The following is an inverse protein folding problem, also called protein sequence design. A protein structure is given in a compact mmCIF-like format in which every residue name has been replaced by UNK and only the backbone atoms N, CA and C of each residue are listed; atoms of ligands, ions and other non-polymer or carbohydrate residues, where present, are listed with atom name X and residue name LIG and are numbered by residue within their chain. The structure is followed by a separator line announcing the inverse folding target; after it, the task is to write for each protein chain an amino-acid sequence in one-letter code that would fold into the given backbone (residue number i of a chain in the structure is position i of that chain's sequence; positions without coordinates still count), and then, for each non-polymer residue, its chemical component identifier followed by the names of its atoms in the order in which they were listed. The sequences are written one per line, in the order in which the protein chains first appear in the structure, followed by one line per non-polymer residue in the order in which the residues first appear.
data_IF_542747788481
#
_entry.id   IF_542747788481
#
_cell.length_a   1.000
_cell.length_b   1.000
_cell.length_c   1.000
_cell.angle_alpha   90.00
_cell.angle_beta   90.00
_cell.angle_gamma   90.00
#
_symmetry.space_group_name_H-M   'P 1'
#
loop_
_entity.id
_entity.type
_entity.pdbx_description
1 polymer ?
#
# COMPACT_ATOMS: atom_id res chain seq x y z
N UNK A 1 -24.27 12.28 -20.13
CA UNK A 1 -24.05 11.93 -18.57
C UNK A 1 -22.72 11.33 -17.99
N UNK A 2 -22.11 12.18 -17.44
CA UNK A 2 -21.32 11.95 -16.52
C UNK A 2 -21.44 11.10 -15.31
N UNK A 3 -21.44 9.46 -15.14
CA UNK A 3 -21.92 8.97 -14.16
C UNK A 3 -20.61 9.25 -13.04
N UNK A 4 -21.07 10.15 -12.18
CA UNK A 4 -19.96 10.62 -10.98
C UNK A 4 -19.19 9.84 -10.51
N UNK A 5 -18.11 11.05 -9.49
CA UNK A 5 -17.08 10.55 -9.35
C UNK A 5 -17.59 9.73 -8.27
N UNK A 6 -17.34 8.43 -8.36
CA UNK A 6 -17.46 7.56 -7.11
C UNK A 6 -16.39 7.59 -5.81
N UNK A 7 -17.08 8.30 -5.21
CA UNK A 7 -16.25 8.66 -3.56
C UNK A 7 -16.01 7.26 -2.87
N UNK A 8 -15.09 6.35 -2.73
CA UNK A 8 -15.02 5.79 -2.07
C UNK A 8 -13.78 5.54 -0.76
N UNK A 9 -14.50 5.63 0.55
CA UNK A 9 -13.38 5.49 1.35
C UNK A 9 -12.50 4.26 1.81
N UNK A 10 -11.37 4.92 2.10
CA UNK A 10 -10.30 3.58 2.49
C UNK A 10 -8.88 4.10 3.41
N UNK A 11 -8.01 3.45 3.58
CA UNK A 11 -7.21 3.37 4.72
C UNK A 11 -5.65 3.28 3.87
N UNK A 12 -5.08 4.64 4.07
CA UNK A 12 -3.71 4.69 3.64
C UNK A 12 -3.00 4.34 4.71
N UNK A 13 -2.46 3.36 4.47
CA UNK A 13 -1.00 2.74 5.26
C UNK A 13 0.93 3.21 5.28
N UNK A 14 0.81 3.77 5.93
CA UNK A 14 2.17 4.20 5.78
C UNK A 14 3.27 3.03 7.00
N UNK A 15 4.12 2.43 6.05
CA UNK A 15 4.85 1.94 6.54
C UNK A 15 6.37 2.13 6.30
N UNK A 16 7.38 2.66 7.56
CA UNK A 16 8.91 2.84 8.28
C UNK A 16 9.13 1.66 8.12
N UNK A 17 10.17 1.23 6.87
CA UNK A 17 11.23 0.55 7.38
C UNK A 17 12.78 0.86 8.04
N UNK A 18 13.00 0.14 9.20
CA UNK A 18 14.25 0.73 9.45
C UNK A 18 16.01 -0.50 8.92
N UNK A 19 16.56 0.10 8.39
CA UNK A 19 17.43 -0.66 6.93
C UNK A 19 18.30 -1.68 7.71
N UNK A 20 18.38 -1.54 9.03
CA UNK A 20 19.09 -2.46 9.90
C UNK A 20 19.08 -3.63 10.00
N UNK A 21 17.50 -3.81 10.00
CA UNK A 21 16.88 -5.08 10.34
C UNK A 21 16.14 -6.00 9.16
N UNK A 22 16.95 -5.33 7.78
CA UNK A 22 16.69 -6.36 6.54
C UNK A 22 17.74 -6.25 5.42
N UNK A 23 18.35 -6.71 4.85
CA UNK A 23 19.23 -7.70 3.93
C UNK A 23 19.05 -7.27 2.47
N UNK A 24 20.16 -6.43 2.10
CA UNK A 24 19.64 -6.04 0.05
C UNK A 24 18.09 -5.85 0.08
N UNK A 25 16.93 -6.72 -1.12
CA UNK A 25 16.22 -5.99 -1.44
C UNK A 25 14.51 -7.01 -0.49
N UNK A 26 14.98 -7.37 0.71
CA UNK A 26 14.09 -8.07 1.50
C UNK A 26 12.92 -7.38 1.77
N UNK A 27 13.44 -5.78 2.00
CA UNK A 27 12.76 -4.69 2.41
C UNK A 27 11.20 -5.04 1.41
N UNK A 28 12.08 -4.49 0.14
CA UNK A 28 10.71 -4.15 -0.86
C UNK A 28 9.52 -5.56 -1.14
N UNK A 29 10.33 -6.85 -1.27
CA UNK A 29 9.72 -8.35 -1.19
C UNK A 29 8.38 -8.23 -0.06
N UNK A 30 8.93 -7.87 1.21
CA UNK A 30 8.17 -7.54 2.47
C UNK A 30 7.01 -7.14 2.25
N UNK A 31 7.57 -5.55 2.00
CA UNK A 31 6.81 -4.67 1.25
C UNK A 31 5.31 -5.20 0.47
N UNK A 32 5.44 -5.85 -1.08
CA UNK A 32 4.72 -6.15 -1.65
C UNK A 32 3.98 -7.57 -1.08
N UNK A 33 4.43 -8.27 -0.09
CA UNK A 33 3.59 -9.32 0.68
C UNK A 33 2.14 -8.82 1.84
N UNK A 34 2.98 -7.54 2.06
CA UNK A 34 1.73 -6.72 3.41
C UNK A 34 1.17 -6.10 2.34
N UNK A 35 1.59 -5.54 1.29
CA UNK A 35 0.68 -4.98 0.45
C UNK A 35 -0.65 -5.36 0.15
N UNK A 36 -0.45 -6.53 -0.47
CA UNK A 36 -1.84 -8.17 -0.77
C UNK A 36 -1.92 -7.92 0.41
N UNK A 37 -1.38 -8.55 1.51
CA UNK A 37 -2.01 -8.77 2.78
C UNK A 37 -3.13 -7.99 3.47
N UNK A 38 -3.13 -6.29 3.14
CA UNK A 38 -3.93 -5.60 3.70
C UNK A 38 -4.89 -5.53 2.65
N UNK A 39 -4.99 -5.45 1.49
CA UNK A 39 -5.46 -5.64 0.15
C UNK A 39 -6.88 -6.81 0.87
N UNK A 40 -6.66 -7.48 1.44
CA UNK A 40 -7.22 -8.97 1.81
C UNK A 40 -8.56 -8.36 3.39
N UNK A 41 -8.03 -7.27 4.00
CA UNK A 41 -8.72 -6.64 4.84
C UNK A 41 -9.20 -5.64 4.45
N UNK A 42 -9.48 -4.98 3.13
CA UNK A 42 -10.08 -3.49 3.03
C UNK A 42 -11.52 -4.55 2.85
N UNK A 43 -12.82 -3.68 3.55
CA UNK A 43 -14.03 -3.79 3.86
C UNK A 43 -14.67 -3.85 2.40
N UNK A 44 -15.59 -4.27 2.55
CA UNK A 44 -16.82 -4.30 0.91
C UNK A 44 -16.54 -2.86 1.03
N UNK A 45 -16.32 -2.07 -0.39
CA UNK A 45 -16.56 -0.85 -0.95
C UNK A 45 -15.58 0.23 -0.42
N UNK A 46 -14.39 -0.22 0.22
CA UNK A 46 -13.20 0.14 0.22
C UNK A 46 -11.88 -0.08 0.17
N UNK A 47 -11.00 1.05 0.19
CA UNK A 47 -9.94 0.37 -0.51
C UNK A 47 -8.26 0.71 0.51
N UNK A 48 -7.25 -0.31 0.44
CA UNK A 48 -6.20 -0.31 0.94
C UNK A 48 -5.05 0.34 0.17
N UNK A 49 -4.26 1.40 0.91
CA UNK A 49 -3.13 1.91 -0.23
C UNK A 49 -1.89 1.74 0.19
N UNK A 50 -0.69 1.30 0.41
CA UNK A 50 0.30 0.81 1.16
C UNK A 50 1.55 2.45 0.75
N UNK A 51 2.18 2.86 1.38
CA UNK A 51 2.92 3.54 1.19
C UNK A 51 4.60 3.09 1.92
N UNK A 52 5.34 2.62 1.53
CA UNK A 52 6.61 2.52 2.47
C UNK A 52 7.59 3.25 1.82
N UNK A 53 8.46 3.54 3.34
CA UNK A 53 9.30 4.33 3.32
C UNK A 53 10.73 3.82 4.11
N UNK A 54 12.19 4.62 4.03
CA UNK A 54 13.37 3.75 4.66
C UNK A 54 13.51 4.57 5.55
N UNK A 55 13.67 4.45 6.95
CA UNK A 55 14.32 5.43 7.87
C UNK A 55 15.52 5.69 7.81
N UNK A 56 15.44 7.44 7.92
CA UNK A 56 16.79 8.22 7.98
C UNK A 56 17.02 8.41 6.09
N UNK A 57 16.23 7.81 4.99
CA UNK A 57 16.08 8.19 3.56
C UNK A 57 14.95 9.52 3.38
N UNK A 58 15.32 10.26 2.96
CA UNK A 58 14.78 11.47 1.90
C UNK A 58 13.97 10.58 0.92
N UNK A 59 12.36 10.36 1.07
CA UNK A 59 11.70 9.66 -0.08
C UNK A 59 10.97 8.53 0.55
N UNK A 60 10.33 8.10 -0.50
CA UNK A 60 9.78 6.94 -0.63
C UNK A 60 9.87 6.15 -1.21
N UNK A 61 9.75 4.65 -0.92
CA UNK A 61 10.65 3.35 -0.96
C UNK A 61 9.59 2.84 -2.50
N UNK A 62 8.28 2.68 -2.18
CA UNK A 62 7.53 2.65 -2.67
C UNK A 62 5.54 3.02 -2.64
N UNK A 63 5.17 3.42 -3.42
CA UNK A 63 3.89 3.43 -3.23
C UNK A 63 2.94 2.68 -4.50
N UNK A 64 2.51 1.70 -3.60
CA UNK A 64 1.44 0.76 -4.77
C UNK A 64 -0.36 1.67 -4.54
N UNK A 65 -0.63 0.89 -5.82
CA UNK A 65 -1.92 1.45 -6.27
C UNK A 65 -2.99 1.25 -5.29
N UNK A 66 -4.02 2.09 -5.07
CA UNK A 66 -5.06 1.70 -4.36
C UNK A 66 -5.67 0.23 -4.65
N UNK A 67 -6.19 -0.81 -3.45
CA UNK A 67 -6.91 -1.70 -3.76
C UNK A 67 -8.07 -2.09 -2.89
N UNK A 68 -9.07 -3.02 -3.35
CA UNK A 68 -9.65 -3.70 -3.17
C UNK A 68 -9.98 -5.31 -2.94
N UNK A 69 -9.66 -6.02 -2.01
CA UNK A 69 -9.49 -7.65 -1.97
C UNK A 69 -8.14 -7.55 -2.52
N UNK A 70 -7.78 -8.53 -3.74
CA UNK A 70 -6.82 -8.88 -4.34
C UNK A 70 -6.97 -8.08 -6.04
N UNK A 71 -7.36 -7.37 -6.06
CA UNK A 71 -7.52 -6.13 -7.41
C UNK A 71 -6.85 -4.63 -7.04
N UNK A 72 -6.27 -4.62 -7.63
CA UNK A 72 -6.13 -2.72 -7.64
C UNK A 72 -7.53 -2.43 -8.37
N UNK A 73 -7.91 -1.03 -7.37
CA UNK A 73 -8.93 0.18 -8.52
C UNK A 73 -8.23 0.63 -9.55
N UNK A 74 -9.00 0.27 -10.67
CA UNK A 74 -8.65 0.93 -12.42
C UNK A 74 -8.92 2.86 -11.77
#
# INVERSE_FOLDING_TARGET
MAWGDAICRGIDIGIEFDPANFSGSSMFLFAMVLDQFFGLYASINSFTRLTATIKGQSGTLCTWPARAGYRPLL
#
